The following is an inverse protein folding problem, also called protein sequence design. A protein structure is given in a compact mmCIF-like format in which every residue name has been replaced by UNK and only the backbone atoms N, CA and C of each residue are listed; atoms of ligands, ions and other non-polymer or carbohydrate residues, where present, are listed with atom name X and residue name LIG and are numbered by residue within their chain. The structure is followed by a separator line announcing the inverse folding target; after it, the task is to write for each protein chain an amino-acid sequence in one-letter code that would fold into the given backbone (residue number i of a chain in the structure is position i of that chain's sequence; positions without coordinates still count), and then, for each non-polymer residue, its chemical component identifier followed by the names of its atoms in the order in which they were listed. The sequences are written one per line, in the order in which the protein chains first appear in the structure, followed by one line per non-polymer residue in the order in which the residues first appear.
data_IF_743566027962
#
_entry.id   IF_743566027962
#
_cell.length_a   1.000
_cell.length_b   1.000
_cell.length_c   1.000
_cell.angle_alpha   90.00
_cell.angle_beta   90.00
_cell.angle_gamma   90.00
#
_symmetry.space_group_name_H-M   'P 1'
#
loop_
_entity.id
_entity.type
_entity.pdbx_description
1 polymer ?
#
# COMPACT_ATOMS: atom_id res chain seq x y z
N UNK A 1 -31.00 33.39 -17.18
CA UNK A 1 -30.80 31.79 -16.46
C UNK A 1 -29.17 32.21 -16.09
N UNK A 2 -29.00 32.20 -14.87
CA UNK A 2 -27.66 31.70 -14.50
C UNK A 2 -27.52 30.63 -14.36
N UNK A 3 -26.15 30.02 -15.26
CA UNK A 3 -24.97 28.96 -15.17
C UNK A 3 -24.95 28.85 -13.71
N UNK A 4 -25.33 28.19 -12.72
CA UNK A 4 -24.63 27.60 -11.42
C UNK A 4 -23.44 27.24 -12.15
N UNK A 5 -21.88 27.89 -12.03
CA UNK A 5 -20.80 27.09 -12.13
C UNK A 5 -21.22 25.35 -10.91
N UNK A 6 -20.95 24.58 -12.04
CA UNK A 6 -20.59 23.38 -10.60
C UNK A 6 -19.59 23.13 -10.41
N UNK A 7 -19.27 23.53 -8.83
CA UNK A 7 -18.32 23.49 -8.03
C UNK A 7 -17.71 22.12 -8.09
N UNK A 8 -16.75 21.36 -8.29
CA UNK A 8 -16.39 20.26 -8.01
C UNK A 8 -15.87 20.72 -6.29
N UNK A 9 -16.33 19.45 -5.36
CA UNK A 9 -16.14 19.10 -4.20
C UNK A 9 -14.58 19.18 -3.77
N UNK A 10 -14.20 19.77 -3.13
CA UNK A 10 -12.51 19.84 -2.79
C UNK A 10 -12.22 18.51 -2.11
N UNK A 11 -11.50 17.70 -2.90
CA UNK A 11 -11.67 16.73 -2.56
C UNK A 11 -10.41 16.30 -1.11
N UNK A 12 -11.47 15.71 0.18
CA UNK A 12 -10.94 15.80 1.36
C UNK A 12 -9.54 15.15 1.55
N UNK A 13 -8.70 15.89 2.14
CA UNK A 13 -7.26 14.60 2.28
C UNK A 13 -7.55 13.60 3.31
N UNK A 14 -7.12 12.11 2.61
CA UNK A 14 -7.32 11.22 3.91
C UNK A 14 -6.90 11.87 5.00
N UNK A 15 -7.88 11.17 5.78
CA UNK A 15 -7.07 10.71 7.13
C UNK A 15 -6.19 10.06 7.62
N UNK A 16 -5.43 10.30 8.75
CA UNK A 16 -4.65 9.47 9.54
C UNK A 16 -5.04 8.37 10.81
N UNK A 17 -5.32 7.48 10.29
CA UNK A 17 -5.92 6.30 11.13
C UNK A 17 -5.13 5.92 12.57
N UNK A 18 -3.71 5.77 11.99
CA UNK A 18 -3.03 5.62 13.29
C UNK A 18 -1.52 6.11 12.60
N UNK A 19 -0.79 6.71 13.63
CA UNK A 19 1.06 6.53 13.32
C UNK A 19 1.54 5.31 13.37
N UNK A 20 2.17 5.04 12.34
CA UNK A 20 2.92 3.57 12.50
C UNK A 20 4.36 4.05 13.38
N UNK A 21 4.78 5.00 13.49
CA UNK A 21 5.88 5.43 14.48
C UNK A 21 5.74 4.85 15.47
N UNK A 22 6.80 3.78 15.95
CA UNK A 22 6.51 3.13 17.44
C UNK A 22 5.66 1.88 17.65
N UNK A 23 5.11 1.72 16.62
CA UNK A 23 3.60 0.55 16.58
C UNK A 23 4.39 -0.75 16.46
N UNK A 24 3.94 -1.60 17.21
CA UNK A 24 4.47 -2.91 16.96
C UNK A 24 3.60 -3.39 15.62
N UNK A 25 4.42 -4.55 15.11
CA UNK A 25 3.81 -5.50 13.75
C UNK A 25 2.69 -5.93 14.40
N UNK A 26 2.44 -6.22 15.28
CA UNK A 26 1.11 -6.85 15.77
C UNK A 26 0.19 -6.08 15.58
N UNK A 27 -0.48 -5.01 16.20
CA UNK A 27 -0.45 -3.61 16.12
C UNK A 27 -0.97 -3.18 15.02
N UNK A 28 0.22 -3.02 13.84
CA UNK A 28 0.18 -2.53 13.10
C UNK A 28 -1.09 -3.55 11.74
N UNK A 29 -0.59 -5.03 12.35
CA UNK A 29 -1.55 -5.83 11.17
C UNK A 29 -2.72 -5.98 12.27
N UNK A 30 -3.50 -5.41 13.21
CA UNK A 30 -4.54 -5.63 13.99
C UNK A 30 -5.37 -4.22 13.65
N UNK A 31 -4.23 -3.04 13.22
CA UNK A 31 -5.35 -1.98 12.15
C UNK A 31 -5.73 -2.30 11.12
N UNK A 32 -4.59 -3.18 10.46
CA UNK A 32 -4.70 -2.93 8.68
C UNK A 32 -5.47 -4.15 8.55
N UNK A 33 -6.16 -5.12 9.44
CA UNK A 33 -7.27 -6.02 9.54
C UNK A 33 -8.70 -5.43 9.41
N UNK A 34 -8.78 -4.09 10.23
CA UNK A 34 -9.69 -3.64 9.92
C UNK A 34 -10.69 -2.93 9.04
N UNK A 35 -9.80 -3.22 7.55
CA UNK A 35 -10.38 -2.65 6.46
C UNK A 35 -9.36 -2.96 5.21
N UNK A 36 -9.48 -2.69 3.97
CA UNK A 36 -9.21 -3.52 2.70
C UNK A 36 -8.42 -2.08 2.50
N UNK A 37 -6.92 -2.61 2.20
CA UNK A 37 -5.57 -2.10 1.50
C UNK A 37 -4.99 -2.27 0.38
N UNK A 38 -4.44 -1.26 -0.13
CA UNK A 38 -4.08 -1.94 -1.64
C UNK A 38 -3.18 -3.51 -1.95
N UNK A 39 -2.63 -3.72 -0.98
CA UNK A 39 -2.41 -5.43 -1.04
C UNK A 39 -3.59 -6.33 -1.08
N UNK A 40 -4.33 -6.10 -0.48
CA UNK A 40 -5.78 -6.55 -0.53
C UNK A 40 -6.98 -6.34 -1.62
N UNK A 41 -6.14 -5.64 -1.96
CA UNK A 41 -7.62 -5.10 -3.78
C UNK A 41 -7.29 -5.63 -4.26
N UNK A 42 -6.63 -5.99 -5.37
CA UNK A 42 -5.98 -7.51 -6.24
C UNK A 42 -6.69 -8.74 -5.89
N UNK A 43 -6.95 -8.88 -4.17
CA UNK A 43 -7.36 -10.35 -3.74
C UNK A 43 -8.87 -10.40 -4.02
N UNK A 44 -9.17 -9.52 -3.23
CA UNK A 44 -10.46 -8.69 -2.90
C UNK A 44 -11.56 -9.01 -4.58
N UNK A 45 -10.94 -8.85 -5.73
CA UNK A 45 -11.37 -8.77 -7.15
C UNK A 45 -11.13 -10.12 -7.72
N UNK A 46 -9.91 -10.78 -7.30
CA UNK A 46 -9.71 -12.32 -7.49
C UNK A 46 -8.58 -11.69 -8.82
N UNK A 47 -8.13 -10.48 -8.67
CA UNK A 47 -7.14 -10.95 -10.08
C UNK A 47 -5.65 -11.12 -8.96
N UNK A 48 -5.43 -11.72 -7.30
CA UNK A 48 -4.15 -11.93 -7.07
C UNK A 48 -3.54 -13.36 -7.36
N UNK A 49 -2.49 -13.56 -8.06
CA UNK A 49 -2.37 -15.35 -8.23
C UNK A 49 -1.71 -15.72 -6.98
N UNK A 50 -1.25 -14.47 -5.74
CA UNK A 50 -0.81 -15.33 -4.88
C UNK A 50 -2.00 -15.20 -3.07
N UNK A 51 -3.02 -14.99 -3.30
CA UNK A 51 -3.95 -15.07 -2.48
C UNK A 51 -5.67 -15.14 -2.64
N UNK A 52 -6.14 -15.97 -2.51
CA UNK A 52 -7.71 -15.79 -2.80
C UNK A 52 -8.86 -15.09 -2.17
N UNK A 53 -9.43 -14.87 -2.79
CA UNK A 53 -10.78 -14.29 -1.71
C UNK A 53 -11.16 -14.56 -0.67
N UNK A 54 -10.94 -16.00 -0.39
CA UNK A 54 -11.48 -16.67 0.88
C UNK A 54 -10.66 -16.81 1.80
N UNK A 55 -9.26 -16.88 1.37
CA UNK A 55 -8.25 -16.42 2.14
C UNK A 55 -8.25 -15.09 2.61
N UNK A 56 -8.22 -13.69 1.80
CA UNK A 56 -8.60 -12.83 2.26
C UNK A 56 -9.82 -12.25 3.27
N UNK A 57 -11.00 -13.25 3.27
CA UNK A 57 -11.75 -13.06 4.15
C UNK A 57 -11.61 -13.61 5.45
N UNK A 58 -10.97 -14.92 5.08
CA UNK A 58 -10.64 -15.17 6.83
C UNK A 58 -9.77 -14.75 7.46
N UNK A 59 -8.48 -13.88 6.71
CA UNK A 59 -7.48 -12.67 7.37
C UNK A 59 -8.43 -11.26 7.93
N UNK A 60 -9.08 -11.17 7.61
CA UNK A 60 -10.37 -9.84 7.67
C UNK A 60 -10.80 -9.98 8.78
N UNK A 61 -11.34 -11.37 8.84
CA UNK A 61 -12.49 -11.64 9.97
C UNK A 61 -11.68 -12.80 10.80
N UNK A 62 -10.64 -12.33 11.31
CA UNK A 62 -9.79 -13.32 12.32
C UNK A 62 -9.98 -15.05 12.34
N UNK A 63 -10.11 -15.59 11.32
CA UNK A 63 -10.31 -17.00 10.99
C UNK A 63 -9.29 -17.34 10.59
N UNK A 64 -7.82 -16.90 10.58
CA UNK A 64 -6.42 -16.49 9.74
C UNK A 64 -5.26 -17.56 11.20
N UNK A 65 -6.47 -18.24 12.27
CA UNK A 65 -4.96 -18.75 13.19
C UNK A 65 -4.05 -19.33 12.80
N UNK A 66 -4.84 -20.57 12.26
CA UNK A 66 -4.37 -22.12 11.90
C UNK A 66 -3.47 -21.57 10.13
N UNK A 67 -3.44 -20.25 9.65
CA UNK A 67 -2.77 -19.99 8.38
C UNK A 67 -0.77 -19.76 8.37
N UNK A 68 -0.40 -20.15 7.56
CA UNK A 68 0.95 -20.00 7.48
C UNK A 68 0.80 -18.21 7.24
N UNK A 69 2.23 -17.60 8.33
CA UNK A 69 1.81 -15.98 8.18
C UNK A 69 3.06 -16.07 7.58
N UNK A 70 3.82 -15.14 6.66
CA UNK A 70 5.14 -14.88 6.35
C UNK A 70 5.79 -14.02 7.23
N UNK A 71 6.83 -15.09 7.67
CA UNK A 71 8.23 -14.29 8.61
C UNK A 71 8.80 -13.30 7.81
N UNK A 72 8.43 -11.80 8.63
CA UNK A 72 9.37 -10.81 7.74
C UNK A 72 10.77 -10.58 8.02
N UNK A 73 10.95 -11.34 9.28
CA UNK A 73 12.27 -11.03 9.35
C UNK A 73 12.89 -12.54 8.76
N UNK A 74 12.88 -13.51 8.14
CA UNK A 74 13.28 -14.55 7.32
C UNK A 74 13.85 -14.22 6.49
N UNK A 75 15.26 -14.49 6.05
CA UNK A 75 15.85 -13.88 4.97
C UNK A 75 15.57 -14.83 3.46
N UNK A 76 14.77 -15.67 3.31
CA UNK A 76 14.27 -16.56 2.41
C UNK A 76 13.43 -15.96 1.66
N UNK A 77 12.38 -15.13 2.55
CA UNK A 77 11.15 -14.53 2.13
C UNK A 77 11.68 -13.25 1.68
N UNK A 78 10.59 -13.34 0.07
CA UNK A 78 10.96 -11.72 -0.44
C UNK A 78 10.21 -10.46 0.19
N UNK A 79 9.35 -11.07 1.27
CA UNK A 79 8.78 -9.87 2.27
C UNK A 79 10.25 -9.20 3.24
N UNK A 80 10.59 -9.69 3.07
CA UNK A 80 12.11 -9.42 4.11
C UNK A 80 12.51 -8.60 3.23
N UNK A 81 13.46 -9.00 1.48
CA UNK A 81 14.14 -8.29 0.84
C UNK A 81 13.72 -6.67 0.82
N UNK A 82 11.93 -7.12 0.30
CA UNK A 82 11.24 -5.81 0.63
C UNK A 82 11.45 -4.99 0.95
N UNK A 83 11.11 -5.14 2.58
CA UNK A 83 11.84 -4.03 3.62
C UNK A 83 13.07 -3.44 3.98
N UNK A 84 13.93 -4.38 3.31
CA UNK A 84 15.40 -4.04 3.58
C UNK A 84 16.51 -3.29 2.39
N UNK A 85 15.50 -3.33 1.01
CA UNK A 85 15.52 -2.56 0.05
C UNK A 85 14.44 -1.68 -0.46
N UNK A 86 13.43 -1.32 0.50
CA UNK A 86 12.71 -0.35 0.15
C UNK A 86 13.49 1.34 0.18
N UNK A 87 14.15 1.58 1.58
CA UNK A 87 14.95 2.99 1.59
C UNK A 87 15.74 3.15 -0.04
N UNK A 88 16.57 1.97 -0.59
CA UNK A 88 17.59 2.18 -1.48
C UNK A 88 17.02 2.32 -2.53
N UNK A 89 15.74 1.78 -2.68
CA UNK A 89 14.92 2.24 -4.01
C UNK A 89 14.48 3.86 -4.31
N UNK A 90 14.06 4.35 -2.49
CA UNK A 90 12.99 5.86 -2.78
C UNK A 90 14.64 6.16 -3.06
N UNK A 91 15.58 5.88 -2.50
CA UNK A 91 16.81 7.16 -2.85
C UNK A 91 17.24 7.12 -4.17
N UNK A 92 17.26 6.16 -4.95
CA UNK A 92 17.96 6.18 -6.16
C UNK A 92 16.80 6.98 -7.02
N UNK A 93 15.58 6.51 -6.68
CA UNK A 93 14.22 7.37 -7.39
C UNK A 93 14.61 8.94 -7.31
N UNK A 94 14.82 9.05 -6.04
CA UNK A 94 15.34 10.63 -5.44
C UNK A 94 16.28 11.30 -6.86
N UNK A 95 17.43 10.35 -6.25
CA UNK A 95 18.70 10.82 -7.47
C UNK A 95 18.61 10.94 -8.91
N UNK A 96 17.75 9.79 -9.31
CA UNK A 96 17.49 10.13 -10.92
C UNK A 96 16.27 10.94 -10.96
N UNK A 97 15.56 11.22 -10.24
CA UNK A 97 14.28 12.32 -10.61
C UNK A 97 14.52 13.42 -9.99
N UNK A 98 15.52 13.53 -9.56
CA UNK A 98 15.43 14.90 -7.89
C UNK A 98 14.38 15.26 -7.23
N UNK A 99 13.55 14.14 -7.59
CA UNK A 99 12.30 14.23 -6.35
C UNK A 99 12.32 14.24 -5.09
N UNK A 100 12.12 15.14 -4.17
CA UNK A 100 12.50 15.14 -2.51
C UNK A 100 11.47 14.20 -2.02
N UNK A 101 11.29 12.94 -1.56
CA UNK A 101 10.48 12.02 -1.01
C UNK A 101 10.56 11.76 0.55
N UNK A 102 9.12 11.81 1.16
CA UNK A 102 9.11 11.49 2.50
C UNK A 102 8.34 10.31 2.83
N UNK A 103 8.92 10.02 3.64
CA UNK A 103 7.93 8.32 4.67
C UNK A 103 6.57 9.18 4.64
N UNK A 104 5.82 8.03 4.96
CA UNK A 104 4.43 8.31 5.56
C UNK A 104 4.26 7.44 6.81
N UNK A 105 4.58 7.94 7.50
CA UNK A 105 4.50 7.17 9.06
C UNK A 105 3.01 6.84 9.58
N UNK A 106 2.00 6.81 8.38
CA UNK A 106 0.37 6.89 9.26
C UNK A 106 0.00 5.45 8.32
N UNK A 107 -0.76 4.40 9.01
CA UNK A 107 -2.22 4.06 8.14
C UNK A 107 -3.06 5.11 7.89
N UNK A 108 -3.41 5.49 6.48
CA UNK A 108 -4.32 6.50 5.84
C UNK A 108 -5.87 5.63 5.95
N UNK A 109 -6.47 6.83 5.37
CA UNK A 109 -8.18 5.96 5.76
C UNK A 109 -8.46 7.17 4.65
N UNK A 110 -10.06 6.34 4.23
CA UNK A 110 -10.78 7.50 3.18
C UNK A 110 -11.84 8.15 4.27
N UNK A 111 -11.44 9.62 3.71
CA UNK A 111 -11.88 10.47 3.93
C UNK A 111 -13.93 10.26 4.31
N UNK A 112 -14.58 9.84 3.50
CA UNK A 112 -15.85 9.58 3.29
C UNK A 112 -16.72 8.78 4.42
N UNK A 113 -17.42 8.40 4.83
CA UNK A 113 -17.75 7.88 5.96
C UNK A 113 -18.11 6.28 5.89
N UNK A 114 -18.84 6.07 4.58
CA UNK A 114 -19.29 4.94 4.10
C UNK A 114 -18.02 4.41 2.79
N UNK A 115 -17.13 4.59 3.14
CA UNK A 115 -15.71 4.52 2.41
C UNK A 115 -14.36 4.47 3.50
N UNK A 116 -14.96 4.06 4.88
CA UNK A 116 -13.74 4.21 5.65
C UNK A 116 -12.82 2.78 6.25
N UNK A 117 -13.62 2.04 5.23
CA UNK A 117 -12.86 0.16 5.25
C UNK A 117 -11.87 0.44 4.77
N UNK A 118 -11.75 1.70 3.11
CA UNK A 118 -10.63 2.31 2.41
C UNK A 118 -9.40 2.47 3.62
N UNK A 119 -8.26 1.96 3.43
CA UNK A 119 -7.57 1.83 4.04
C UNK A 119 -5.99 1.76 3.07
N UNK A 120 -4.72 2.79 3.33
CA UNK A 120 -3.52 2.73 2.71
C UNK A 120 -2.54 2.77 3.38
N UNK A 121 -1.57 2.70 3.33
CA UNK A 121 -0.10 2.65 3.73
C UNK A 121 0.78 2.66 2.63
N UNK A 122 1.09 4.34 2.39
CA UNK A 122 2.11 4.48 1.63
C UNK A 122 3.39 4.33 1.78
N UNK A 123 4.79 4.28 1.15
CA UNK A 123 6.15 4.03 1.22
C UNK A 123 6.30 5.64 1.59
N UNK A 124 5.99 6.13 0.41
CA UNK A 124 6.43 7.34 0.68
C UNK A 124 5.62 8.40 -0.16
N UNK A 125 5.58 9.54 0.01
CA UNK A 125 5.51 11.27 -0.69
C UNK A 125 6.05 11.54 -1.00
N UNK A 126 5.77 11.99 -2.55
CA UNK A 126 6.57 13.19 -3.06
C UNK A 126 6.66 14.90 -2.57
N UNK A 127 7.38 15.70 -2.29
CA UNK A 127 7.15 16.64 -1.65
C UNK A 127 7.56 17.86 -2.94
N UNK A 128 6.47 18.67 -3.06
CA UNK A 128 6.71 19.56 -4.01
C UNK A 128 6.88 19.77 -5.40
N UNK A 129 5.89 18.58 -5.43
CA UNK A 129 5.97 18.17 -7.30
C UNK A 129 4.01 18.20 -7.64
N UNK A 130 3.88 18.93 -8.63
CA UNK A 130 2.22 18.55 -9.44
C UNK A 130 2.30 17.49 -9.98
N UNK A 131 3.17 17.20 -10.70
CA UNK A 131 2.69 15.79 -11.37
C UNK A 131 2.60 14.30 -10.46
N UNK A 132 3.49 14.28 -9.45
CA UNK A 132 3.52 13.30 -8.78
C UNK A 132 3.88 13.10 -7.48
N UNK A 133 2.67 12.47 -6.85
CA UNK A 133 2.47 12.53 -5.21
C UNK A 133 2.89 11.33 -4.34
N UNK A 134 2.69 10.52 -4.80
CA UNK A 134 3.15 9.04 -4.00
C UNK A 134 4.36 8.24 -4.60
N UNK A 135 5.25 7.82 -4.34
CA UNK A 135 6.00 6.59 -4.70
C UNK A 135 5.42 5.36 -4.24
N UNK A 136 5.43 4.64 -4.60
CA UNK A 136 5.15 2.61 -4.17
C UNK A 136 7.18 2.25 -4.42
N UNK A 137 7.41 1.41 -3.73
CA UNK A 137 8.71 1.01 -3.89
C UNK A 137 8.47 -0.91 -3.81
N UNK A 138 9.03 -1.29 -5.17
CA UNK A 138 8.68 -2.79 -5.43
C UNK A 138 10.36 -3.14 -5.79
N UNK A 139 10.36 -4.14 -5.58
CA UNK A 139 11.41 -5.35 -5.54
C UNK A 139 11.04 -6.42 -6.18
N UNK A 140 11.58 -7.04 -6.78
CA UNK A 140 11.21 -8.33 -7.30
C UNK A 140 13.09 -9.55 -7.89
N UNK A 141 13.08 -10.38 -7.25
CA UNK A 141 13.81 -11.35 -7.64
C UNK A 141 14.05 -11.57 -9.10
N UNK A 142 14.76 -12.54 -9.42
CA UNK A 142 15.22 -12.85 -11.02
C UNK A 142 13.86 -13.59 -11.47
N UNK A 143 13.39 -14.54 -10.61
CA UNK A 143 12.31 -14.93 -11.23
C UNK A 143 10.40 -14.35 -11.04
N UNK A 144 11.08 -13.46 -10.89
CA UNK A 144 9.46 -12.39 -10.42
C UNK A 144 9.65 -11.36 -11.64
N UNK A 145 11.16 -10.93 -12.02
CA UNK A 145 11.45 -9.67 -12.48
C UNK A 145 10.46 -10.13 -14.15
N UNK A 146 10.59 -11.27 -14.62
CA UNK A 146 9.76 -11.95 -15.95
C UNK A 146 8.61 -11.09 -15.92
N UNK A 147 7.74 -10.88 -14.74
CA UNK A 147 6.49 -10.54 -14.62
C UNK A 147 6.20 -8.90 -14.62
N UNK A 148 6.90 -8.67 -14.83
CA UNK A 148 7.30 -7.13 -15.17
C UNK A 148 8.14 -6.33 -16.43
N UNK A 149 8.67 -7.29 -17.66
CA UNK A 149 8.62 -6.95 -18.31
C UNK A 149 8.08 -5.80 -19.54
N UNK A 150 6.59 -6.21 -19.26
CA UNK A 150 5.76 -5.64 -20.04
C UNK A 150 5.19 -4.24 -19.39
N UNK A 151 5.08 -4.09 -17.72
CA UNK A 151 5.24 -2.65 -17.36
C UNK A 151 4.83 -3.20 -15.62
N UNK A 152 4.50 -2.80 -15.06
CA UNK A 152 3.68 -2.46 -13.53
C UNK A 152 2.50 -4.04 -13.75
N UNK A 153 2.43 -4.65 -13.09
CA UNK A 153 1.75 -6.17 -13.20
C UNK A 153 0.34 -5.95 -12.44
N UNK A 154 -0.81 -6.00 -13.16
CA UNK A 154 -2.29 -5.79 -13.17
C UNK A 154 -2.51 -6.03 -11.77
N UNK A 155 -1.73 -7.19 -10.56
CA UNK A 155 -2.20 -7.31 -9.70
C UNK A 155 -1.37 -6.09 -8.58
N UNK A 156 -0.69 -5.39 -9.35
CA UNK A 156 -0.41 -4.42 -8.65
C UNK A 156 -0.22 -3.52 -8.63
N UNK A 157 -1.56 -2.49 -10.07
CA UNK A 157 -1.33 -1.69 -10.45
C UNK A 157 -2.31 -0.93 -9.47
#
# INVERSE_FOLDING_TARGET
MGMSANVLPKQRPALRLVSTKGLSRDEWLKVRKQGIGSSDAAAAVGMNPYQSQLELWMAKTGRDAGMPKPDSDDPESPVYWGHILEPLVAEQYSRQTGRKVRRVNAVLQHPDPDKHWMLANLDYSVVADDEVQVLECKTAGEFGARLWKDGVPDYIQ
#
